data_IF_852515749871
#
_entry.id   IF_852515749871
#
_cell.length_a   1.000
_cell.length_b   1.000
_cell.length_c   1.000
_cell.angle_alpha   90.00
_cell.angle_beta   90.00
_cell.angle_gamma   90.00
#
_symmetry.space_group_name_H-M   'P 1'
#
loop_
_entity.id
_entity.type
_entity.pdbx_description
1 polymer ?
#
# COMPACT_ATOMS: atom_id res chain seq x y z
N UNK A 1 -12.57 -43.37 19.84
CA UNK A 1 -13.69 -43.28 19.26
C UNK A 1 -15.14 -42.92 20.76
N UNK A 2 -15.61 -41.52 20.72
CA UNK A 2 -16.31 -41.53 21.60
C UNK A 2 -17.68 -41.07 20.72
N UNK A 3 -19.01 -41.97 20.77
CA UNK A 3 -20.02 -42.03 19.90
C UNK A 3 -21.29 -41.90 21.35
N UNK A 4 -21.25 -40.37 21.13
CA UNK A 4 -22.25 -39.73 22.09
C UNK A 4 -24.18 -40.36 20.98
N UNK A 5 -24.52 -41.02 22.04
CA UNK A 5 -26.11 -42.20 21.58
C UNK A 5 -27.12 -41.17 22.34
N UNK A 6 -28.15 -40.35 21.05
CA UNK A 6 -29.10 -39.80 21.98
C UNK A 6 -30.45 -41.17 21.66
N UNK A 7 -31.86 -40.10 23.08
CA UNK A 7 -32.82 -41.13 23.28
C UNK A 7 -33.62 -41.65 22.36
N UNK A 8 -33.43 -41.00 21.01
CA UNK A 8 -34.65 -41.40 20.25
C UNK A 8 -33.94 -42.35 18.37
N UNK A 9 -32.83 -42.95 18.81
CA UNK A 9 -33.07 -44.05 17.42
C UNK A 9 -32.93 -43.40 16.20
N UNK A 10 -32.70 -42.03 15.55
CA UNK A 10 -32.54 -41.74 14.70
C UNK A 10 -31.35 -41.15 14.35
N UNK A 11 -31.02 -42.16 13.33
CA UNK A 11 -29.26 -42.07 12.54
C UNK A 11 -28.90 -40.49 11.69
N UNK A 12 -29.24 -39.53 12.13
CA UNK A 12 -28.81 -38.36 11.38
C UNK A 12 -27.13 -38.24 11.49
N UNK A 13 -26.94 -38.22 10.62
CA UNK A 13 -25.30 -38.62 10.16
C UNK A 13 -24.63 -37.35 10.38
N UNK A 14 -24.03 -37.04 11.57
CA UNK A 14 -22.55 -36.22 11.54
C UNK A 14 -22.18 -35.24 9.78
N UNK A 15 -22.51 -36.11 9.16
CA UNK A 15 -22.39 -35.19 7.62
C UNK A 15 -22.71 -34.20 7.27
N UNK A 16 -24.12 -34.46 6.99
CA UNK A 16 -24.74 -33.09 7.05
C UNK A 16 -24.40 -31.95 7.67
N UNK A 17 -24.17 -32.41 9.26
CA UNK A 17 -24.15 -31.15 10.65
C UNK A 17 -22.54 -30.59 9.65
N UNK A 18 -22.21 -31.32 9.69
CA UNK A 18 -20.39 -30.71 8.79
C UNK A 18 -20.84 -30.04 7.73
N UNK A 19 -21.26 -30.55 6.76
CA UNK A 19 -21.77 -30.13 5.38
C UNK A 19 -22.22 -28.35 5.72
N UNK A 20 -23.29 -28.31 6.71
CA UNK A 20 -24.09 -27.27 6.61
C UNK A 20 -23.04 -25.75 7.42
N UNK A 21 -21.92 -26.53 8.49
CA UNK A 21 -21.26 -25.90 8.85
C UNK A 21 -20.18 -25.72 7.79
N UNK A 22 -19.76 -26.09 7.36
CA UNK A 22 -18.76 -25.57 5.93
C UNK A 22 -19.17 -24.90 5.15
N UNK A 23 -20.33 -24.97 4.46
CA UNK A 23 -20.72 -24.17 3.74
C UNK A 23 -20.86 -22.66 4.00
N UNK A 24 -21.82 -22.49 5.35
CA UNK A 24 -21.37 -21.24 5.81
C UNK A 24 -20.45 -20.96 6.91
N UNK A 25 -19.43 -21.39 6.71
CA UNK A 25 -17.95 -21.05 7.05
C UNK A 25 -17.75 -20.50 5.82
N UNK A 26 -17.71 -21.09 4.49
CA UNK A 26 -17.38 -20.66 2.77
C UNK A 26 -18.13 -19.25 2.61
N UNK A 27 -19.02 -18.94 3.33
CA UNK A 27 -20.15 -18.20 2.94
C UNK A 27 -20.00 -16.73 3.74
N UNK A 28 -19.83 -16.50 4.90
CA UNK A 28 -19.95 -15.70 5.89
C UNK A 28 -18.83 -15.23 6.20
N UNK A 29 -18.42 -13.88 5.20
CA UNK A 29 -17.84 -12.94 6.19
C UNK A 29 -16.75 -13.09 7.42
N UNK A 30 -15.73 -12.77 6.59
CA UNK A 30 -15.42 -10.86 6.84
C UNK A 30 -14.22 -10.80 5.31
N UNK A 31 -15.23 -10.02 4.99
CA UNK A 31 -14.24 -8.60 4.11
C UNK A 31 -13.72 -8.46 4.77
N UNK A 32 -11.82 -8.74 5.97
CA UNK A 32 -11.89 -8.18 7.62
C UNK A 32 -11.30 -6.43 7.51
N UNK A 33 -12.28 -5.76 8.35
CA UNK A 33 -11.70 -4.60 8.75
C UNK A 33 -10.64 -4.02 8.63
N UNK A 34 -9.38 -4.93 8.86
CA UNK A 34 -8.10 -4.62 8.39
C UNK A 34 -7.32 -5.23 7.36
N UNK A 35 -8.33 -5.63 5.84
CA UNK A 35 -7.87 -5.39 4.83
C UNK A 35 -8.37 -4.03 3.88
N UNK A 36 -9.45 -3.58 4.56
CA UNK A 36 -10.18 -2.10 3.98
C UNK A 36 -9.13 -1.03 4.95
N UNK A 37 -8.48 -1.09 5.63
CA UNK A 37 -7.67 -0.12 6.17
C UNK A 37 -6.19 0.08 5.84
N UNK A 38 -5.68 -1.76 5.46
CA UNK A 38 -4.74 -1.34 4.50
C UNK A 38 -4.47 -1.32 3.02
N UNK A 39 -6.10 -1.38 2.65
CA UNK A 39 -6.05 -0.56 0.77
C UNK A 39 -6.35 1.17 0.83
N UNK A 40 -6.96 1.38 2.34
CA UNK A 40 -6.67 2.78 2.43
C UNK A 40 -5.69 3.57 2.34
N UNK A 41 -4.63 2.84 3.36
CA UNK A 41 -3.64 3.01 3.40
C UNK A 41 -2.80 3.39 1.74
N UNK A 42 -2.34 2.07 1.50
CA UNK A 42 -1.94 2.57 0.04
C UNK A 42 -2.44 3.26 -0.55
N UNK A 43 -3.67 3.30 -1.08
CA UNK A 43 -4.37 4.52 -1.88
C UNK A 43 -3.80 5.92 -1.46
N UNK A 44 -3.70 6.19 0.02
CA UNK A 44 -3.40 7.36 0.78
C UNK A 44 -1.53 7.83 0.31
N UNK A 45 -0.99 6.47 0.04
CA UNK A 45 0.55 6.21 -0.61
C UNK A 45 0.63 6.72 -1.40
N UNK A 46 -0.36 6.19 -2.47
CA UNK A 46 -0.24 6.17 -3.70
C UNK A 46 -0.58 8.21 -4.21
N UNK A 47 -1.76 8.71 -3.29
CA UNK A 47 -1.76 9.63 -3.24
C UNK A 47 -1.00 11.06 -2.86
N UNK A 48 0.21 10.18 -1.53
CA UNK A 48 0.77 11.05 -1.13
C UNK A 48 2.35 11.11 -2.28
N UNK A 49 2.31 9.96 -2.82
CA UNK A 49 3.63 9.82 -4.26
C UNK A 49 3.62 10.77 -4.90
N UNK A 50 2.27 11.11 -5.50
CA UNK A 50 1.68 11.61 -7.01
C UNK A 50 2.09 13.54 -6.41
N UNK A 51 1.59 13.04 -5.24
CA UNK A 51 1.22 14.81 -4.71
C UNK A 51 2.70 15.35 -4.26
N UNK A 52 3.76 14.52 -3.83
CA UNK A 52 5.11 14.48 -3.95
C UNK A 52 5.82 15.24 -5.01
N UNK A 53 5.72 14.14 -6.39
CA UNK A 53 6.50 14.06 -7.29
C UNK A 53 5.96 15.70 -8.42
N UNK A 54 4.36 15.37 -8.15
CA UNK A 54 3.63 16.93 -8.49
C UNK A 54 4.25 18.22 -8.33
N UNK A 55 4.51 18.19 -7.23
CA UNK A 55 4.98 19.46 -6.30
C UNK A 55 6.58 19.62 -6.73
N UNK A 56 7.41 18.66 -6.58
CA UNK A 56 8.58 18.66 -6.91
C UNK A 56 8.65 19.04 -8.40
N UNK A 57 8.31 18.46 -8.99
CA UNK A 57 8.05 18.90 -11.05
C UNK A 57 7.50 20.29 -10.93
N UNK A 58 6.48 20.38 -10.64
CA UNK A 58 6.01 21.74 -9.99
C UNK A 58 7.53 23.14 -9.73
N UNK A 59 8.12 22.61 -9.13
CA UNK A 59 9.18 23.56 -8.74
C UNK A 59 10.45 23.27 -9.54
N UNK A 60 10.34 21.84 -10.37
CA UNK A 60 11.60 22.21 -11.08
C UNK A 60 11.22 23.02 -12.23
N UNK A 61 10.15 22.57 -12.65
CA UNK A 61 9.98 23.83 -14.13
C UNK A 61 9.83 25.31 -13.60
N UNK A 62 9.74 25.62 -12.61
CA UNK A 62 9.82 27.15 -11.63
C UNK A 62 11.19 27.84 -12.00
N UNK A 63 12.39 26.45 -11.55
CA UNK A 63 13.58 27.12 -11.32
C UNK A 63 14.24 26.54 -12.16
N UNK A 64 13.84 26.01 -12.99
CA UNK A 64 14.57 25.55 -14.55
C UNK A 64 13.98 25.75 -16.09
N UNK A 65 12.84 26.10 -15.96
CA UNK A 65 12.33 26.65 -17.15
C UNK A 65 11.87 28.18 -17.02
N UNK A 66 12.55 28.89 -15.82
CA UNK A 66 11.75 30.05 -15.76
C UNK A 66 10.34 30.57 -15.65
N UNK A 67 9.53 29.70 -15.50
CA UNK A 67 7.78 29.54 -15.65
C UNK A 67 7.55 30.72 -14.56
N UNK A 68 6.70 31.26 -14.66
CA UNK A 68 6.06 32.64 -14.20
C UNK A 68 6.05 32.12 -12.42
N UNK A 69 5.51 32.59 -11.48
CA UNK A 69 5.77 32.67 -9.99
C UNK A 69 4.44 31.69 -9.55
N UNK A 70 3.50 31.99 -10.46
CA UNK A 70 2.09 31.10 -10.76
C UNK A 70 2.16 29.88 -10.24
N UNK A 71 3.14 29.06 -10.98
CA UNK A 71 3.51 27.48 -10.69
C UNK A 71 3.94 27.20 -9.61
N UNK A 72 4.48 28.09 -8.41
CA UNK A 72 5.30 28.10 -7.29
C UNK A 72 4.05 27.63 -6.19
N UNK A 73 2.59 28.29 -6.20
CA UNK A 73 1.66 28.05 -5.04
C UNK A 73 1.20 26.50 -5.37
N UNK A 74 0.94 26.16 -6.53
CA UNK A 74 0.21 25.13 -6.77
C UNK A 74 1.40 23.88 -6.47
N UNK A 75 2.95 24.23 -6.83
CA UNK A 75 3.78 23.43 -6.26
C UNK A 75 3.68 23.00 -5.09
N UNK A 76 3.79 24.21 -4.02
CA UNK A 76 3.52 24.18 -2.60
C UNK A 76 2.55 23.68 -2.01
N UNK A 77 1.29 24.04 -2.69
CA UNK A 77 0.03 23.27 -1.97
C UNK A 77 0.16 21.77 -1.67
N UNK A 78 0.81 21.41 -3.28
CA UNK A 78 0.97 20.14 -3.24
C UNK A 78 1.94 19.16 -2.35
N UNK A 79 2.84 20.02 -2.27
CA UNK A 79 3.61 19.27 -0.89
C UNK A 79 3.45 19.29 0.27
N UNK A 80 2.80 20.36 0.70
CA UNK A 80 1.59 20.21 1.98
C UNK A 80 0.66 18.92 1.92
N UNK A 81 -0.12 18.70 0.79
CA UNK A 81 -0.95 17.97 0.59
C UNK A 81 -0.37 16.15 0.68
N UNK A 82 0.98 16.68 0.54
CA UNK A 82 1.98 15.30 0.88
C UNK A 82 1.77 15.07 2.16
N UNK A 83 2.55 15.76 3.11
CA UNK A 83 2.72 15.71 4.36
C UNK A 83 1.52 15.60 5.25
N UNK A 84 0.69 16.30 4.65
CA UNK A 84 -0.77 15.85 5.44
C UNK A 84 -1.07 14.49 5.18
N UNK A 85 -0.86 13.54 3.84
CA UNK A 85 -1.43 12.71 3.60
C UNK A 85 -0.64 12.04 4.11
N UNK A 86 0.67 11.43 4.42
CA UNK A 86 1.81 10.50 5.54
C UNK A 86 1.42 11.17 7.03
N UNK A 87 0.32 11.85 7.14
CA UNK A 87 0.39 11.65 8.98
C UNK A 87 -0.98 11.51 9.01
N UNK A 88 -1.80 10.55 8.31
CA UNK A 88 -2.90 10.02 7.70
C UNK A 88 -2.48 8.60 7.90
N UNK A 89 -1.51 8.61 7.72
CA UNK A 89 -0.97 6.79 7.94
C UNK A 89 -0.52 6.09 9.47
N UNK A 90 -1.91 5.85 9.99
CA UNK A 90 -1.18 5.06 11.13
C UNK A 90 -0.12 3.96 11.15
N UNK A 91 1.26 4.16 11.52
CA UNK A 91 2.26 3.11 11.85
C UNK A 91 2.87 3.16 12.77
N UNK A 92 2.95 2.19 13.90
CA UNK A 92 3.47 1.83 14.77
C UNK A 92 5.08 2.83 14.50
N UNK A 93 5.46 2.64 13.74
CA UNK A 93 7.41 3.80 13.71
C UNK A 93 6.96 4.36 12.02
N UNK A 94 7.08 5.90 12.49
CA UNK A 94 7.37 6.46 11.72
C UNK A 94 8.67 6.53 10.17
N UNK A 95 9.49 5.91 10.99
CA UNK A 95 10.08 5.50 9.92
C UNK A 95 10.08 4.47 8.99
N UNK A 96 9.33 3.30 9.46
CA UNK A 96 9.30 2.16 8.67
C UNK A 96 7.62 3.14 7.46
N UNK A 97 7.33 3.56 8.18
CA UNK A 97 5.85 4.11 6.96
C UNK A 97 6.61 4.64 5.84
N UNK A 98 8.06 5.25 6.21
CA UNK A 98 8.77 6.00 4.67
C UNK A 98 9.35 5.08 4.21
N UNK A 99 9.81 4.56 5.01
CA UNK A 99 10.32 3.15 4.42
C UNK A 99 9.63 2.31 3.28
N UNK A 100 8.41 1.87 3.69
CA UNK A 100 7.19 1.33 2.51
C UNK A 100 6.67 2.82 1.44
N UNK A 101 6.32 3.98 2.17
CA UNK A 101 6.22 4.93 0.90
C UNK A 101 7.14 5.17 0.11
N UNK A 102 8.32 4.84 0.55
CA UNK A 102 9.74 5.31 -0.67
C UNK A 102 9.58 4.15 -1.86
N UNK A 103 9.14 2.92 -0.98
CA UNK A 103 9.00 2.20 -2.14
C UNK A 103 8.14 2.84 -3.27
N UNK A 104 6.55 3.02 -2.55
CA UNK A 104 5.66 3.20 -3.82
C UNK A 104 6.02 4.57 -4.42
N UNK A 105 6.64 5.57 -4.12
CA UNK A 105 7.21 6.88 -4.13
C UNK A 105 8.16 6.40 -5.35
N UNK A 106 9.17 5.57 -5.76
CA UNK A 106 9.80 4.83 -6.70
C UNK A 106 9.06 4.45 -7.64
N UNK A 107 8.57 3.28 -7.58
CA UNK A 107 7.48 3.10 -8.98
C UNK A 107 6.68 3.92 -9.32
N UNK A 108 5.99 4.65 -8.55
CA UNK A 108 5.21 5.97 -9.05
C UNK A 108 6.23 7.23 -9.93
N UNK A 109 7.78 7.17 -9.65
CA UNK A 109 8.37 8.33 -10.14
C UNK A 109 8.87 8.09 -11.85
N UNK A 110 8.68 6.36 -11.61
CA UNK A 110 9.08 5.56 -13.03
C UNK A 110 7.92 5.96 -14.01
N UNK A 111 6.75 5.42 -13.52
CA UNK A 111 5.54 5.30 -14.05
C UNK A 111 5.23 7.12 -14.71
N UNK A 112 5.42 7.86 -13.67
CA UNK A 112 5.72 9.49 -14.12
C UNK A 112 6.83 9.90 -15.43
N UNK A 113 7.86 9.45 -15.40
CA UNK A 113 9.01 9.36 -16.20
C UNK A 113 8.34 8.78 -17.07
N UNK A 114 7.80 7.41 -17.62
CA UNK A 114 7.04 7.33 -18.92
C UNK A 114 5.80 8.23 -19.10
N UNK A 115 4.89 8.67 -18.64
CA UNK A 115 3.49 8.88 -18.27
C UNK A 115 3.75 10.41 -19.21
N UNK A 116 4.60 11.09 -18.35
CA UNK A 116 4.40 12.37 -18.28
C UNK A 116 5.66 13.35 -18.91
N UNK A 117 6.92 12.50 -18.76
CA UNK A 117 7.95 13.06 -19.86
C UNK A 117 8.29 11.95 -20.99
N UNK A 118 7.47 11.00 -21.30
CA UNK A 118 7.35 10.31 -22.35
C UNK A 118 8.96 9.40 -22.49
N UNK A 119 9.88 9.75 -20.89
CA UNK A 119 11.00 8.66 -21.48
C UNK A 119 10.94 7.45 -20.74
N UNK A 120 11.31 6.48 -21.45
CA UNK A 120 10.73 5.13 -21.30
C UNK A 120 11.90 4.62 -20.46
N UNK A 121 11.61 4.27 -19.02
CA UNK A 121 12.62 3.61 -17.98
C UNK A 121 13.36 2.69 -18.70
N UNK A 122 14.74 2.64 -18.59
CA UNK A 122 15.57 1.79 -19.13
C UNK A 122 15.93 0.70 -18.19
N UNK A 123 16.41 -0.65 -18.46
CA UNK A 123 16.60 -1.67 -17.88
C UNK A 123 17.67 -1.75 -16.96
N UNK A 124 18.58 -0.58 -16.63
CA UNK A 124 19.27 -0.17 -15.73
C UNK A 124 17.85 0.82 -14.52
N UNK A 125 17.07 1.53 -14.66
CA UNK A 125 16.25 2.08 -13.97
C UNK A 125 15.02 1.14 -13.61
N UNK A 126 15.44 0.01 -14.09
CA UNK A 126 14.02 -0.78 -13.40
C UNK A 126 15.11 -2.28 -12.62
N UNK A 127 16.50 -1.80 -13.24
CA UNK A 127 17.13 -2.53 -11.87
C UNK A 127 17.79 -2.41 -10.62
N UNK A 128 17.89 -0.57 -10.55
CA UNK A 128 18.09 0.36 -9.87
C UNK A 128 16.75 0.38 -9.06
N UNK A 129 15.54 0.13 -9.55
CA UNK A 129 14.05 0.30 -8.95
C UNK A 129 13.97 -1.06 -8.20
N UNK A 130 14.03 -1.87 -8.56
CA UNK A 130 13.70 -3.52 -8.16
C UNK A 130 14.91 -3.55 -6.73
N UNK A 131 16.55 -2.91 -6.83
CA UNK A 131 16.86 -2.83 -5.35
C UNK A 131 16.70 -2.51 -4.10
N UNK A 132 15.93 -1.45 -4.75
CA UNK A 132 15.48 -0.31 -4.07
C UNK A 132 14.20 -0.97 -3.53
N UNK A 133 13.32 -1.40 -3.72
CA UNK A 133 12.09 -2.02 -3.85
C UNK A 133 12.49 -3.50 -2.68
N UNK A 134 13.37 -3.81 -3.00
CA UNK A 134 13.80 -4.91 -2.32
C UNK A 134 14.29 -4.55 -0.78
N UNK A 135 15.32 -3.56 -0.63
CA UNK A 135 15.73 -2.68 0.29
C UNK A 135 14.52 -2.26 1.58
N UNK A 136 13.79 -1.76 0.96
CA UNK A 136 12.15 -1.13 1.29
C UNK A 136 11.93 -2.52 2.11
N UNK A 137 11.76 -4.04 1.53
CA UNK A 137 11.09 -4.91 1.96
C UNK A 137 11.76 -5.55 2.80
N UNK A 138 13.22 -5.51 2.75
CA UNK A 138 13.79 -6.05 3.85
C UNK A 138 13.65 -5.34 5.30
N UNK A 139 13.40 -3.50 5.04
CA UNK A 139 12.87 -2.52 6.23
C UNK A 139 12.15 -2.88 7.04
N UNK A 140 11.07 -3.29 6.18
CA UNK A 140 9.94 -3.81 6.39
C UNK A 140 9.42 -5.54 6.56
N UNK A 141 10.17 -6.52 6.31
CA UNK A 141 10.20 -7.73 6.61
C UNK A 141 11.17 -7.91 7.48
N UNK A 142 12.16 -7.43 7.88
CA UNK A 142 13.47 -7.61 8.29
C UNK A 142 13.04 -8.14 9.83
N UNK A 143 13.73 -9.62 9.80
CA UNK A 143 13.24 -10.32 11.52
C UNK A 143 14.21 -9.19 12.53
N UNK A 144 13.07 -9.02 13.21
CA UNK A 144 13.65 -8.33 14.39
C UNK A 144 13.83 -9.48 15.53
N UNK A 145 15.07 -9.57 15.47
CA UNK A 145 15.35 -10.35 17.22
C UNK A 145 14.65 -9.94 18.00
N UNK A 146 13.71 -10.66 18.72
CA UNK A 146 13.23 -9.68 20.39
C UNK A 146 14.06 -9.35 20.75
N UNK A 147 14.40 -8.04 21.30
CA UNK A 147 15.45 -7.63 21.98
C UNK A 147 14.71 -6.99 23.19
#
# INVERSE_FOLDING_TARGET
>A
MCAWRDREGTLTSRQGRKESADVFQAHGYTNSPREENRLNTVLIYIGAALAEIAGCFGFWMWLRQGRTGWWLLPALLSLAAFAYLLTLVESNAAGRAYAAYGGVYMAASLAWLWTVEGVRPDRWDLTGATLCLIGAAIVLWGPRAAA
#
